data_IF_579413690792
#
_entry.id   IF_579413690792
#
_cell.length_a   1.000
_cell.length_b   1.000
_cell.length_c   1.000
_cell.angle_alpha   90.00
_cell.angle_beta   90.00
_cell.angle_gamma   90.00
#
_symmetry.space_group_name_H-M   'P 1'
#
loop_
_entity.id
_entity.type
_entity.pdbx_description
1 polymer ?
#
# COMPACT_ATOMS: atom_id res chain seq x y z
N UNK A 1 -18.85 -17.29 9.32
CA UNK A 1 -19.80 -18.08 8.49
C UNK A 1 -18.53 -18.07 6.99
N UNK A 2 -17.87 -18.91 6.78
CA UNK A 2 -16.54 -18.75 5.29
C UNK A 2 -17.60 -19.74 4.56
N UNK A 3 -18.06 -18.57 3.59
CA UNK A 3 -18.50 -19.74 2.40
C UNK A 3 -17.42 -20.81 1.30
N UNK A 4 -18.10 -22.14 0.90
CA UNK A 4 -17.25 -23.13 0.00
C UNK A 4 -16.76 -22.36 -1.26
N UNK A 5 -17.08 -20.98 -1.58
CA UNK A 5 -16.64 -20.10 -2.72
C UNK A 5 -15.68 -19.28 -2.08
N UNK A 6 -15.34 -18.73 -1.54
CA UNK A 6 -14.42 -17.75 -0.56
C UNK A 6 -13.04 -18.77 -0.83
N UNK A 7 -13.33 -20.30 -0.79
CA UNK A 7 -12.15 -21.39 -0.24
C UNK A 7 -11.31 -21.78 -1.76
N UNK A 8 -12.57 -21.70 -3.35
CA UNK A 8 -12.01 -22.14 -4.73
C UNK A 8 -11.71 -20.66 -5.63
N UNK A 9 -12.45 -20.09 -5.32
CA UNK A 9 -12.13 -18.78 -6.72
C UNK A 9 -13.19 -17.48 -5.83
N UNK A 10 -11.74 -16.65 -5.79
CA UNK A 10 -12.09 -15.43 -5.48
C UNK A 10 -11.96 -14.51 -6.29
N UNK A 11 -12.45 -13.62 -7.46
CA UNK A 11 -12.24 -12.04 -7.88
C UNK A 11 -12.51 -11.49 -6.87
N UNK A 12 -10.83 -11.20 -5.88
CA UNK A 12 -10.77 -10.52 -4.54
C UNK A 12 -11.02 -9.11 -4.98
N UNK A 13 -12.44 -8.60 -4.29
CA UNK A 13 -12.84 -7.41 -4.83
C UNK A 13 -12.28 -6.15 -3.33
N UNK A 14 -11.54 -5.35 -3.63
CA UNK A 14 -10.94 -4.40 -2.48
C UNK A 14 -12.04 -3.48 -2.59
N UNK A 15 -12.23 -2.95 -0.91
CA UNK A 15 -13.45 -1.74 -0.91
C UNK A 15 -12.58 -0.81 -1.16
N UNK A 16 -11.70 -0.35 -1.66
CA UNK A 16 -11.00 1.01 -2.30
C UNK A 16 -9.60 0.51 -3.75
N UNK A 17 -10.22 0.18 -4.50
CA UNK A 17 -9.23 -0.31 -5.72
C UNK A 17 -8.50 1.30 -6.34
N UNK A 18 -8.88 2.17 -6.06
CA UNK A 18 -8.17 3.12 -6.67
C UNK A 18 -7.35 3.96 -5.30
N UNK A 19 -7.62 3.96 -4.22
CA UNK A 19 -6.68 4.30 -2.96
C UNK A 19 -5.64 3.41 -2.98
N UNK A 20 -5.63 2.31 -2.93
CA UNK A 20 -5.01 1.02 -3.18
C UNK A 20 -4.10 1.48 -4.27
N UNK A 21 -4.32 1.42 -5.54
CA UNK A 21 -3.25 2.21 -6.48
C UNK A 21 -2.68 3.59 -6.04
N UNK A 22 -2.87 4.77 -5.42
CA UNK A 22 -2.66 5.50 -5.04
C UNK A 22 -1.40 5.21 -4.07
N UNK A 23 -1.26 4.54 -2.94
CA UNK A 23 -0.58 4.02 -1.87
C UNK A 23 0.09 3.38 -2.81
N UNK A 24 -0.17 2.43 -3.69
CA UNK A 24 1.10 1.99 -4.63
C UNK A 24 2.28 2.92 -5.03
N UNK A 25 1.38 4.17 -5.80
CA UNK A 25 2.62 4.84 -6.37
C UNK A 25 3.07 5.88 -5.11
N UNK A 26 2.31 6.22 -4.02
CA UNK A 26 3.00 6.71 -3.35
C UNK A 26 4.26 6.05 -2.77
N UNK A 27 4.38 4.61 -2.98
CA UNK A 27 5.76 3.87 -2.16
C UNK A 27 6.45 3.78 -3.59
N UNK A 28 6.73 4.14 -4.30
CA UNK A 28 6.89 4.58 -5.51
C UNK A 28 7.99 6.09 -6.02
N UNK A 29 7.33 6.78 -5.10
CA UNK A 29 7.86 8.45 -5.06
C UNK A 29 9.33 8.52 -4.78
N UNK A 30 9.93 7.48 -3.51
CA UNK A 30 11.30 7.87 -3.47
C UNK A 30 12.24 7.81 -5.06
N UNK A 31 11.73 6.74 -5.43
CA UNK A 31 12.97 5.89 -6.84
C UNK A 31 13.06 7.10 -7.64
N UNK A 32 12.20 8.22 -8.32
CA UNK A 32 12.86 9.24 -9.05
C UNK A 32 14.16 10.34 -8.03
N UNK A 33 14.15 10.22 -6.69
CA UNK A 33 15.01 10.52 -5.66
C UNK A 33 16.41 10.60 -5.76
N UNK A 34 16.47 8.92 -5.83
CA UNK A 34 17.87 8.28 -5.98
C UNK A 34 18.93 8.50 -6.63
N UNK A 35 18.84 9.18 -7.64
CA UNK A 35 20.21 9.78 -8.10
C UNK A 35 20.36 11.53 -7.91
N UNK A 36 19.49 11.70 -7.00
CA UNK A 36 19.89 13.38 -6.71
C UNK A 36 19.79 13.19 -4.88
N UNK A 37 19.92 11.82 -4.42
CA UNK A 37 20.39 11.52 -2.71
C UNK A 37 21.68 11.89 -1.99
N UNK A 38 22.70 11.98 -3.19
CA UNK A 38 24.14 12.39 -2.81
C UNK A 38 23.89 14.25 -2.40
N UNK A 39 23.12 14.64 -3.30
CA UNK A 39 22.64 16.09 -3.45
C UNK A 39 21.82 16.80 -2.14
N UNK A 40 20.87 15.75 -2.23
CA UNK A 40 19.53 16.33 -1.43
C UNK A 40 20.18 16.30 0.04
N UNK A 41 21.07 14.90 0.51
CA UNK A 41 21.77 14.06 1.57
C UNK A 41 22.55 15.47 1.65
N UNK A 42 23.28 15.99 1.64
CA UNK A 42 24.14 17.02 1.52
C UNK A 42 23.82 18.47 2.42
N UNK A 43 22.40 18.62 2.55
CA UNK A 43 21.78 18.96 3.22
C UNK A 43 20.76 18.87 4.15
N UNK A 44 20.74 18.95 5.76
CA UNK A 44 20.07 18.60 6.27
C UNK A 44 18.68 19.15 6.82
N UNK A 45 18.75 20.55 6.56
CA UNK A 45 17.68 21.24 6.01
C UNK A 45 16.22 20.88 5.22
N UNK A 46 16.93 20.38 4.17
CA UNK A 46 15.89 19.85 3.20
C UNK A 46 15.72 18.28 3.08
N UNK A 47 16.75 17.32 3.63
CA UNK A 47 16.35 16.06 3.90
C UNK A 47 15.44 15.71 5.19
N UNK A 48 15.57 16.11 6.05
CA UNK A 48 15.23 16.04 7.65
C UNK A 48 13.80 16.24 7.07
N UNK A 49 12.85 17.50 6.69
CA UNK A 49 11.17 17.26 6.77
C UNK A 49 11.48 16.95 4.99
N UNK A 50 11.82 16.33 4.14
CA UNK A 50 11.49 15.43 3.29
C UNK A 50 11.04 14.34 4.17
N UNK A 51 11.89 13.86 4.83
CA UNK A 51 11.91 12.13 5.01
C UNK A 51 10.92 11.99 6.40
N UNK A 52 10.12 13.46 7.09
CA UNK A 52 9.05 13.39 8.07
C UNK A 52 8.19 13.49 6.92
N UNK A 53 7.81 14.18 5.79
CA UNK A 53 7.15 14.25 5.44
C UNK A 53 6.39 12.63 4.68
N UNK A 54 7.48 12.12 4.82
CA UNK A 54 7.49 10.85 3.89
C UNK A 54 6.76 9.71 5.04
N UNK A 55 7.26 10.13 6.44
CA UNK A 55 6.84 9.53 7.30
C UNK A 55 5.79 9.35 7.88
N UNK A 56 4.66 10.82 7.35
CA UNK A 56 3.77 10.38 7.89
C UNK A 56 2.86 9.97 7.09
N UNK A 57 3.03 9.93 5.94
CA UNK A 57 2.20 9.39 4.85
C UNK A 57 2.33 7.87 4.61
N UNK A 58 3.44 7.14 4.82
CA UNK A 58 3.85 6.20 4.54
C UNK A 58 2.67 4.68 5.52
N UNK A 59 2.62 5.64 6.94
CA UNK A 59 1.69 4.85 7.86
C UNK A 59 -0.04 4.31 7.19
N UNK A 60 -0.56 5.46 6.77
CA UNK A 60 -1.98 5.18 6.15
C UNK A 60 -1.95 4.51 4.88
N UNK A 61 -0.38 4.74 3.79
CA UNK A 61 -0.25 3.81 3.17
C UNK A 61 -0.28 2.30 2.74
N UNK A 62 0.06 2.43 4.22
CA UNK A 62 0.64 1.03 4.22
C UNK A 62 -0.86 0.02 4.66
N UNK A 63 -1.60 0.65 5.32
CA UNK A 63 -3.01 0.08 5.89
C UNK A 63 -3.84 -0.44 4.90
N UNK A 64 -3.79 0.87 3.64
CA UNK A 64 -4.81 0.37 2.34
C UNK A 64 -3.60 -0.47 1.38
N UNK A 65 -2.34 -0.49 1.54
CA UNK A 65 -1.91 -2.07 0.99
C UNK A 65 -1.85 -2.95 1.38
N UNK A 66 -2.34 -3.04 2.64
CA UNK A 66 -2.28 -4.54 3.51
C UNK A 66 -3.80 -4.85 3.52
N UNK A 67 -4.65 -3.80 3.25
CA UNK A 67 -6.54 -4.27 3.23
C UNK A 67 -6.85 -5.34 2.84
N UNK A 68 -7.15 -6.31 3.86
CA UNK A 68 -7.36 -7.89 3.33
C UNK A 68 -8.70 -7.99 2.12
N UNK A 69 -8.84 -8.53 1.20
CA UNK A 69 -10.11 -8.51 -0.02
C UNK A 69 -10.94 -8.76 0.78
N UNK A 70 -12.32 -9.05 0.15
CA UNK A 70 -13.24 -8.91 0.42
C UNK A 70 -14.49 -10.14 -0.21
N UNK A 71 -14.82 -11.31 0.37
CA UNK A 71 -15.87 -11.94 -0.70
C UNK A 71 -17.12 -11.18 -1.02
N UNK A 72 -17.04 -10.82 -2.18
CA UNK A 72 -18.73 -9.89 -2.48
C UNK A 72 -19.79 -10.53 -2.11
N UNK A 73 -19.98 -12.14 -1.82
CA UNK A 73 -21.37 -12.61 -1.03
C UNK A 73 -21.30 -12.83 0.73
N UNK A 74 -20.52 -13.29 0.88
CA UNK A 74 -20.85 -13.24 2.32
C UNK A 74 -20.04 -12.27 3.42
N UNK A 75 -19.25 -11.43 2.66
CA UNK A 75 -18.36 -9.72 3.28
C UNK A 75 -17.61 -10.26 3.98
N UNK A 76 -17.05 -11.54 4.01
CA UNK A 76 -15.56 -12.05 4.89
C UNK A 76 -14.10 -11.48 4.27
N UNK A 77 -13.81 -11.11 5.09
CA UNK A 77 -12.14 -11.26 4.58
C UNK A 77 -11.64 -12.56 4.49
N UNK A 78 -11.36 -12.50 2.89
CA UNK A 78 -10.42 -13.51 2.26
C UNK A 78 -9.19 -13.61 2.80
N UNK A 79 -9.19 -15.30 3.41
CA UNK A 79 -7.74 -15.03 3.92
C UNK A 79 -6.78 -16.00 2.50
N UNK A 80 -6.60 -14.58 1.27
CA UNK A 80 -5.68 -14.91 0.46
C UNK A 80 -4.30 -15.17 1.22
N UNK A 81 -3.84 -16.60 0.72
CA UNK A 81 -2.25 -16.67 1.28
C UNK A 81 -1.58 -15.65 0.22
N UNK A 82 -1.01 -14.62 0.48
CA UNK A 82 0.26 -14.08 -0.07
C UNK A 82 0.55 -14.65 -1.41
N UNK A 83 0.57 -13.68 -2.54
CA UNK A 83 0.93 -13.74 -3.75
C UNK A 83 2.60 -12.92 -3.34
N UNK A 84 3.31 -13.94 -3.19
CA UNK A 84 5.11 -13.61 -3.24
C UNK A 84 5.44 -12.64 -4.68
#
# INVERSE_FOLDING_TARGET
MHCERCRTDVDAQYEHPRLRRLARYYLLIPIPFVPLFPIIGSDYVVMLPLMMAYMLGIGPVLTLVREKPICPVCGAHVVTATPT
#
